data_IF_352340419876
#
_entry.id   IF_352340419876
#
_cell.length_a   1.000
_cell.length_b   1.000
_cell.length_c   1.000
_cell.angle_alpha   90.00
_cell.angle_beta   90.00
_cell.angle_gamma   90.00
#
_symmetry.space_group_name_H-M   'P 1'
#
loop_
_entity.id
_entity.type
_entity.pdbx_description
1 polymer ?
#
# COMPACT_ATOMS: atom_id res chain seq x y z
N UNK A 1 22.91 20.55 34.09
CA UNK A 1 22.81 21.41 33.69
C UNK A 1 21.69 21.83 33.07
N UNK A 2 20.88 22.90 32.97
CA UNK A 2 19.45 23.14 32.01
C UNK A 2 19.96 23.84 31.15
N UNK A 3 19.85 23.29 29.73
CA UNK A 3 19.77 23.83 28.20
C UNK A 3 19.49 25.37 28.43
N UNK A 4 20.11 26.39 27.74
CA UNK A 4 19.84 28.00 28.13
C UNK A 4 18.45 28.10 27.25
N UNK A 5 18.18 29.06 28.03
CA UNK A 5 16.45 28.98 27.67
C UNK A 5 16.66 29.86 26.34
N UNK A 6 18.16 30.80 25.67
CA UNK A 6 18.41 31.27 24.70
C UNK A 6 18.61 30.12 23.64
N UNK A 7 18.79 29.07 23.52
CA UNK A 7 18.72 27.73 22.64
C UNK A 7 17.83 27.50 22.17
N UNK A 8 16.84 27.07 23.45
CA UNK A 8 15.23 26.64 23.13
C UNK A 8 14.39 27.89 22.02
N UNK A 9 14.80 29.04 22.66
CA UNK A 9 13.94 30.17 21.84
C UNK A 9 14.88 30.10 19.86
N UNK A 10 16.03 29.89 19.84
CA UNK A 10 16.51 29.54 18.53
C UNK A 10 16.43 28.42 18.10
N UNK A 11 16.00 27.35 18.52
CA UNK A 11 15.32 25.93 18.26
C UNK A 11 14.15 26.05 17.46
N UNK A 12 13.03 27.39 18.36
CA UNK A 12 11.69 27.07 17.56
C UNK A 12 11.92 27.67 16.70
N UNK A 13 12.87 28.83 16.66
CA UNK A 13 12.71 29.87 15.49
C UNK A 13 13.21 28.99 13.89
N UNK A 14 13.62 28.24 13.97
CA UNK A 14 14.44 27.36 13.11
C UNK A 14 13.91 25.94 13.17
N UNK A 15 12.29 25.34 13.63
CA UNK A 15 11.48 24.76 13.82
C UNK A 15 12.20 23.15 13.53
N UNK A 16 13.45 23.35 14.64
CA UNK A 16 14.40 22.28 14.82
C UNK A 16 13.76 21.29 16.31
N UNK A 17 12.87 21.19 16.06
CA UNK A 17 11.89 19.65 16.76
C UNK A 17 12.67 18.77 18.01
N UNK A 18 12.82 18.32 16.56
CA UNK A 18 13.88 16.91 17.30
C UNK A 18 14.58 16.99 17.86
N UNK A 19 15.83 17.99 17.35
CA UNK A 19 16.63 18.78 18.96
C UNK A 19 15.72 18.79 19.93
N UNK A 20 14.85 20.01 19.68
CA UNK A 20 14.24 20.36 21.30
C UNK A 20 13.60 19.40 22.46
N UNK A 21 13.77 18.12 21.89
CA UNK A 21 12.82 17.53 22.57
C UNK A 21 13.92 16.02 22.87
N UNK A 22 15.51 15.87 22.11
CA UNK A 22 16.30 14.99 22.52
C UNK A 22 17.22 15.66 23.50
N UNK A 23 17.52 16.89 23.20
CA UNK A 23 18.66 17.72 23.60
C UNK A 23 18.74 17.65 24.73
N UNK A 24 18.02 17.35 25.98
CA UNK A 24 18.59 17.23 27.25
C UNK A 24 19.70 15.69 27.43
N UNK A 25 18.88 14.87 27.06
CA UNK A 25 18.96 13.40 26.90
C UNK A 25 20.23 13.31 25.68
N UNK A 26 20.20 13.73 25.09
CA UNK A 26 21.92 14.19 24.23
C UNK A 26 22.85 14.56 24.85
N UNK A 27 22.71 15.57 25.66
CA UNK A 27 23.83 16.55 26.27
C UNK A 27 24.40 15.53 27.31
N UNK A 28 23.16 14.60 28.33
CA UNK A 28 23.75 14.20 29.05
C UNK A 28 24.84 12.62 28.63
N UNK A 29 24.60 12.15 27.25
CA UNK A 29 25.04 11.08 27.06
C UNK A 29 26.72 11.69 26.02
N UNK A 30 26.58 12.68 25.83
CA UNK A 30 27.68 13.52 25.34
C UNK A 30 28.88 13.95 27.02
N UNK A 31 28.12 14.12 27.40
CA UNK A 31 28.91 14.29 29.01
C UNK A 31 29.68 12.97 29.49
N UNK A 32 28.45 11.82 29.39
CA UNK A 32 29.28 10.73 29.67
C UNK A 32 30.16 10.22 29.12
N UNK A 33 29.69 10.22 27.75
CA UNK A 33 30.78 9.33 26.97
C UNK A 33 32.00 10.51 26.46
N UNK A 34 31.98 11.23 26.80
CA UNK A 34 33.20 12.67 26.32
C UNK A 34 33.12 12.25 24.95
N UNK A 35 32.33 12.76 24.07
CA UNK A 35 31.97 12.65 22.71
C UNK A 35 32.42 14.51 22.18
N UNK A 36 33.06 14.19 21.32
CA UNK A 36 33.80 15.60 20.59
C UNK A 36 32.66 16.46 20.17
N UNK A 37 32.98 17.67 20.19
CA UNK A 37 31.86 18.78 20.06
C UNK A 37 31.58 18.48 18.51
N UNK A 38 32.18 18.16 17.47
CA UNK A 38 31.42 17.71 16.28
C UNK A 38 30.94 16.54 16.40
N UNK A 39 31.05 15.63 16.99
CA UNK A 39 30.52 14.39 17.30
C UNK A 39 28.76 14.62 17.72
N UNK A 40 28.99 15.45 18.97
CA UNK A 40 27.89 16.18 19.73
C UNK A 40 26.69 16.32 18.69
N UNK A 41 27.21 17.47 17.76
CA UNK A 41 26.52 18.60 16.64
C UNK A 41 25.55 17.30 15.68
N UNK A 42 26.60 16.13 15.23
CA UNK A 42 26.23 15.91 14.56
C UNK A 42 24.93 14.54 15.08
N UNK A 43 25.22 14.37 16.14
CA UNK A 43 23.85 13.15 16.78
C UNK A 43 22.65 14.08 16.78
N UNK A 44 22.84 15.71 17.27
CA UNK A 44 21.58 16.38 17.48
C UNK A 44 20.97 16.70 15.73
N UNK A 45 21.66 16.46 15.11
CA UNK A 45 21.12 17.09 13.54
C UNK A 45 20.73 15.86 13.51
N UNK A 46 21.20 14.30 13.40
CA UNK A 46 20.68 13.33 12.93
C UNK A 46 19.20 13.09 13.55
N UNK A 47 19.14 13.71 14.95
CA UNK A 47 17.82 13.14 15.13
C UNK A 47 16.98 14.04 14.95
N UNK A 48 17.17 15.46 14.54
CA UNK A 48 16.23 16.24 13.68
C UNK A 48 16.13 15.51 12.07
N UNK A 49 16.82 15.29 11.57
CA UNK A 49 16.70 14.54 10.06
C UNK A 49 15.74 13.34 10.13
N UNK A 50 16.13 11.96 11.48
CA UNK A 50 15.49 11.04 11.42
C UNK A 50 13.91 11.53 11.88
N UNK A 51 13.83 12.66 12.70
CA UNK A 51 12.14 12.69 13.23
C UNK A 51 11.22 13.04 11.69
N UNK A 52 11.98 14.28 10.99
CA UNK A 52 11.47 14.92 9.69
C UNK A 52 11.48 13.52 8.83
N UNK A 53 12.04 12.98 8.16
CA UNK A 53 12.35 11.40 7.79
C UNK A 53 10.76 10.90 8.38
N UNK A 54 10.62 10.53 9.41
CA UNK A 54 9.73 9.55 10.24
C UNK A 54 8.34 10.39 9.86
N UNK A 55 7.41 11.71 10.29
CA UNK A 55 6.88 12.68 9.83
C UNK A 55 6.62 12.47 8.19
N UNK A 56 7.43 12.87 7.83
CA UNK A 56 7.08 13.03 6.21
C UNK A 56 6.38 11.54 5.94
N UNK A 57 7.21 10.14 6.15
CA UNK A 57 7.16 9.21 6.16
C UNK A 57 5.28 8.76 6.31
N UNK A 58 5.10 9.35 7.83
CA UNK A 58 3.80 9.14 8.64
C UNK A 58 2.50 9.75 7.90
N UNK A 59 2.82 10.85 6.81
CA UNK A 59 2.07 11.72 6.14
C UNK A 59 1.79 11.03 4.87
N UNK A 60 2.55 10.47 4.40
CA UNK A 60 2.72 9.67 3.02
C UNK A 60 1.98 8.24 3.50
N UNK A 61 2.07 7.64 4.75
CA UNK A 61 1.11 6.46 4.71
C UNK A 61 0.13 6.78 5.01
N UNK A 62 -0.51 8.00 5.80
CA UNK A 62 -2.10 8.50 6.05
C UNK A 62 -2.65 8.82 4.54
N UNK A 63 -1.58 9.47 3.68
CA UNK A 63 -2.71 9.70 2.43
C UNK A 63 -2.72 8.45 1.47
N UNK A 64 -1.99 7.32 2.02
CA UNK A 64 -1.74 6.18 0.83
C UNK A 64 -3.33 5.64 1.06
N UNK A 65 -3.84 5.15 2.05
CA UNK A 65 -5.24 4.77 2.16
C UNK A 65 -5.08 3.36 2.32
N UNK A 66 -3.74 2.76 3.16
CA UNK A 66 -3.60 1.35 3.13
C UNK A 66 -4.96 1.05 4.61
N UNK A 67 -4.63 -0.57 4.07
CA UNK A 67 -5.70 -1.01 5.60
C UNK A 67 -4.38 -1.40 6.72
N UNK A 68 -4.63 -1.42 7.83
CA UNK A 68 -3.42 -1.97 8.80
C UNK A 68 -2.99 -3.19 8.78
N UNK A 69 -1.69 -3.01 9.17
CA UNK A 69 -0.52 -4.40 9.40
C UNK A 69 -0.45 -5.37 7.83
N UNK A 70 -1.14 -4.37 6.58
CA UNK A 70 -0.48 -5.00 5.17
C UNK A 70 1.07 -5.02 4.68
N UNK A 71 1.71 -5.45 5.42
CA UNK A 71 3.48 -5.00 5.08
C UNK A 71 3.80 -6.30 4.93
N UNK A 72 5.20 -6.37 3.81
CA UNK A 72 5.94 -7.61 3.81
C UNK A 72 6.14 -8.47 5.04
N UNK A 73 6.52 -8.14 6.01
CA UNK A 73 7.16 -8.54 6.98
C UNK A 73 5.78 -9.32 7.56
N UNK A 74 4.39 -9.08 7.63
CA UNK A 74 3.19 -9.28 8.08
C UNK A 74 2.18 -10.81 6.93
N UNK A 75 3.25 -10.73 5.53
CA UNK A 75 2.54 -11.26 4.94
C UNK A 75 2.99 -13.13 4.66
N UNK A 76 2.36 -13.74 5.24
CA UNK A 76 2.67 -15.77 5.39
C UNK A 76 2.85 -16.31 3.95
N UNK A 77 4.20 -16.02 3.40
CA UNK A 77 5.07 -17.10 1.89
C UNK A 77 4.86 -18.42 1.99
N UNK A 78 4.11 -19.00 3.79
CA UNK A 78 4.59 -20.28 3.31
C UNK A 78 2.77 -20.39 3.20
N UNK A 79 2.04 -20.26 2.90
CA UNK A 79 0.46 -20.19 2.39
C UNK A 79 0.63 -20.01 0.89
N UNK A 80 1.59 -19.76 0.29
CA UNK A 80 1.61 -19.54 -0.98
C UNK A 80 3.00 -20.04 -1.73
N UNK A 81 3.44 -20.99 -1.28
CA UNK A 81 4.50 -21.72 -2.08
C UNK A 81 4.90 -21.46 -2.94
N UNK A 82 4.03 -21.18 -4.13
CA UNK A 82 4.68 -21.49 -5.55
C UNK A 82 4.96 -20.24 -6.13
N UNK A 83 4.95 -19.07 -5.33
CA UNK A 83 5.30 -17.33 -5.48
C UNK A 83 6.66 -17.26 -5.00
N UNK A 84 6.97 -16.89 -6.29
CA UNK A 84 8.61 -16.44 -5.98
C UNK A 84 8.75 -15.51 -4.58
N UNK A 85 9.36 -16.07 -3.81
CA UNK A 85 9.86 -14.34 -2.93
C UNK A 85 10.71 -13.73 -3.04
N UNK A 86 11.73 -14.14 -4.06
CA UNK A 86 12.69 -13.48 -4.43
C UNK A 86 12.34 -12.71 -5.30
N UNK A 87 11.13 -12.66 -6.33
CA UNK A 87 11.01 -11.65 -7.55
C UNK A 87 10.01 -10.55 -6.68
N UNK A 88 9.35 -11.14 -5.55
CA UNK A 88 8.58 -10.53 -4.75
C UNK A 88 9.71 -9.14 -3.74
N UNK A 89 10.53 -10.03 -3.53
CA UNK A 89 12.03 -9.13 -2.81
C UNK A 89 12.45 -7.95 -3.68
N UNK A 90 13.13 -8.58 -5.09
CA UNK A 90 13.28 -7.41 -6.23
C UNK A 90 12.54 -6.46 -6.51
N UNK A 91 11.15 -6.71 -6.21
CA UNK A 91 9.88 -5.55 -6.60
C UNK A 91 10.03 -4.52 -5.42
N UNK A 92 10.09 -4.96 -4.57
CA UNK A 92 9.66 -4.49 -3.10
C UNK A 92 11.58 -3.32 -3.46
N UNK A 93 12.43 -3.41 -3.83
CA UNK A 93 13.39 -2.81 -3.97
C UNK A 93 12.80 -1.25 -4.70
N UNK A 94 11.88 -1.14 -5.28
CA UNK A 94 11.34 -0.30 -6.38
C UNK A 94 11.42 -0.05 -7.28
N UNK A 95 12.10 -1.34 -8.38
CA UNK A 95 12.75 -1.45 -9.40
C UNK A 95 11.86 -0.86 -10.56
N UNK A 96 10.21 -1.31 -10.45
CA UNK A 96 9.60 -1.02 -11.32
C UNK A 96 8.78 0.16 -11.21
N UNK A 97 9.20 1.38 -10.08
CA UNK A 97 8.64 2.70 -10.24
C UNK A 97 9.87 3.78 -10.85
N UNK A 98 11.42 3.36 -11.05
CA UNK A 98 12.00 3.76 -11.52
C UNK A 98 11.89 3.26 -13.33
N UNK A 99 11.46 2.38 -13.33
CA UNK A 99 11.60 1.86 -14.93
C UNK A 99 9.91 2.57 -15.87
N UNK A 100 8.99 3.15 -14.62
CA UNK A 100 7.74 3.70 -14.81
C UNK A 100 6.70 2.19 -15.42
N UNK A 101 7.17 1.15 -15.11
CA UNK A 101 6.16 -0.21 -15.70
C UNK A 101 5.31 -0.03 -14.53
N UNK A 102 4.14 -1.33 -14.90
CA UNK A 102 3.46 -1.58 -14.28
C UNK A 102 3.54 -2.88 -13.44
N UNK A 103 3.40 -2.84 -12.30
CA UNK A 103 2.82 -4.61 -11.65
C UNK A 103 1.67 -5.08 -11.83
N UNK A 104 1.16 -6.24 -12.31
CA UNK A 104 0.54 -6.88 -12.49
C UNK A 104 -0.21 -8.53 -11.41
N UNK A 105 -0.90 -8.13 -10.74
CA UNK A 105 -1.19 -9.17 -9.18
C UNK A 105 -2.38 -10.30 -9.98
N UNK A 106 -2.51 -11.35 -10.30
CA UNK A 106 -3.65 -12.00 -10.69
C UNK A 106 -3.44 -13.24 -9.79
N UNK A 107 -5.01 -13.70 -9.73
CA UNK A 107 -4.77 -14.78 -8.89
C UNK A 107 -6.28 -15.22 -8.09
N UNK A 108 -6.74 -16.16 -7.55
CA UNK A 108 -8.15 -16.13 -6.82
C UNK A 108 -8.57 -15.27 -5.67
N UNK A 109 -9.67 -15.05 -5.81
CA UNK A 109 -10.39 -14.05 -4.18
C UNK A 109 -9.63 -15.16 -2.96
N UNK A 110 -8.78 -13.92 -2.36
CA UNK A 110 -8.42 -14.19 -0.80
C UNK A 110 -7.12 -14.77 -1.00
N UNK A 111 -6.31 -15.04 -2.33
CA UNK A 111 -4.76 -15.42 -1.85
C UNK A 111 -3.88 -14.33 -1.64
N UNK A 112 -4.52 -12.86 -1.28
CA UNK A 112 -3.42 -11.91 -0.66
C UNK A 112 -2.85 -11.37 -1.92
N UNK A 113 -3.08 -10.89 -3.10
CA UNK A 113 -3.03 -10.22 -3.95
C UNK A 113 -3.25 -8.27 -3.40
N UNK A 114 -4.34 -7.77 -2.52
CA UNK A 114 -4.41 -6.44 -2.51
C UNK A 114 -3.33 -6.75 -1.04
N UNK A 115 -2.98 -7.73 -0.35
CA UNK A 115 -2.18 -7.57 0.72
C UNK A 115 -0.52 -6.92 0.07
N UNK A 116 -0.14 -7.76 -0.62
CA UNK A 116 1.21 -7.49 -1.41
C UNK A 116 1.53 -6.15 -2.31
N UNK A 117 0.11 -5.94 -2.94
CA UNK A 117 -0.16 -4.66 -3.33
C UNK A 117 0.34 -3.48 -2.79
N UNK A 118 -0.31 -3.75 -1.11
CA UNK A 118 -0.56 -2.71 -0.63
C UNK A 118 1.43 -2.75 0.35
N UNK A 119 1.97 -3.66 0.78
CA UNK A 119 3.11 -4.31 1.21
C UNK A 119 4.09 -3.42 0.34
N UNK A 120 3.86 -3.89 -1.31
CA UNK A 120 4.78 -2.97 -1.85
C UNK A 120 4.83 -1.40 -2.29
N UNK A 121 3.33 -1.29 -2.19
CA UNK A 121 3.30 -0.08 -1.60
C UNK A 121 3.31 0.57 -0.12
N UNK A 122 3.80 0.10 0.76
CA UNK A 122 4.99 0.12 1.77
C UNK A 122 6.04 0.33 1.79
N UNK A 123 6.69 -0.60 0.88
CA UNK A 123 8.03 -0.44 0.94
C UNK A 123 8.74 1.21 -0.04
N UNK A 124 7.56 1.48 -0.89
CA UNK A 124 7.73 2.85 -2.17
C UNK A 124 7.61 4.01 -1.20
N UNK A 125 6.67 3.58 0.19
CA UNK A 125 6.31 4.79 0.88
C UNK A 125 7.57 5.30 1.82
N UNK A 126 8.27 4.11 2.12
CA UNK A 126 9.84 4.07 3.02
C UNK A 126 10.86 4.44 2.26
N UNK A 127 11.03 4.51 0.55
CA UNK A 127 11.81 4.67 -0.30
C UNK A 127 11.60 6.26 -0.51
N UNK A 128 10.52 7.27 0.25
CA UNK A 128 9.93 7.90 -0.13
C UNK A 128 9.66 8.70 -1.04
N UNK A 129 8.55 7.22 -2.03
CA UNK A 129 7.78 7.70 -3.24
C UNK A 129 6.30 8.12 -2.83
N UNK A 130 5.33 8.93 -2.79
CA UNK A 130 4.26 8.79 -2.38
C UNK A 130 3.34 7.82 -3.30
N UNK A 131 2.35 7.41 -2.20
CA UNK A 131 1.88 6.27 -2.76
C UNK A 131 -0.19 6.25 -2.69
N UNK A 132 -1.06 5.95 -3.66
CA UNK A 132 -2.13 6.07 -3.46
C UNK A 132 -2.94 4.34 -3.95
N UNK A 133 -3.32 4.09 -2.59
CA UNK A 133 -4.08 2.76 -2.69
C UNK A 133 -5.50 3.32 -2.91
N UNK A 134 -6.10 2.89 -3.93
CA UNK A 134 -7.63 3.01 -4.12
C UNK A 134 -8.56 1.30 -4.95
N UNK A 135 -9.57 1.01 -4.54
CA UNK A 135 -10.58 -0.08 -5.58
C UNK A 135 -10.23 0.69 -6.61
N UNK A 136 -10.60 -0.40 -7.93
CA UNK A 136 -10.94 0.32 -9.36
C UNK A 136 -12.27 1.45 -8.87
N UNK A 137 -13.54 0.65 -8.55
CA UNK A 137 -14.71 1.23 -8.16
C UNK A 137 -15.08 2.11 -7.39
N UNK A 138 -14.27 2.94 -6.56
CA UNK A 138 -13.78 3.98 -5.87
C UNK A 138 -13.03 4.63 -6.53
N UNK A 139 -12.09 4.35 -7.44
CA UNK A 139 -11.69 5.41 -8.33
C UNK A 139 -12.62 6.13 -9.26
N UNK A 140 -13.06 5.42 -10.09
CA UNK A 140 -14.61 5.59 -10.92
C UNK A 140 -15.27 6.28 -10.53
N UNK A 141 -15.69 6.14 -9.18
CA UNK A 141 -16.79 6.92 -8.70
C UNK A 141 -16.23 8.62 -7.92
N UNK A 142 -15.18 8.38 -8.06
CA UNK A 142 -14.10 9.91 -7.53
C UNK A 142 -13.99 10.65 -8.55
N UNK A 143 -13.95 10.14 -10.02
CA UNK A 143 -13.90 10.66 -11.33
C UNK A 143 -15.45 10.97 -12.19
N UNK A 144 -16.08 9.86 -12.03
CA UNK A 144 -17.59 10.47 -11.94
C UNK A 144 -18.03 11.61 -11.62
N UNK A 145 -18.10 11.75 -10.65
CA UNK A 145 -18.26 12.52 -9.47
C UNK A 145 -17.55 13.87 -9.77
N UNK A 146 -16.53 13.64 -10.25
CA UNK A 146 -15.50 14.90 -10.73
C UNK A 146 -16.04 15.80 -11.99
N UNK A 147 -16.81 15.11 -12.51
CA UNK A 147 -17.04 15.59 -13.86
C UNK A 147 -18.85 16.44 -13.20
N UNK A 148 -19.61 15.75 -12.77
CA UNK A 148 -20.58 17.00 -12.05
C UNK A 148 -20.87 17.85 -11.94
N UNK A 149 -19.38 17.69 -10.91
CA UNK A 149 -18.50 19.50 -10.64
C UNK A 149 -17.42 19.93 -11.90
N UNK A 150 -17.66 19.76 -13.06
CA UNK A 150 -16.28 20.50 -13.70
C UNK A 150 -15.07 19.95 -13.34
N UNK A 151 -14.61 19.47 -12.31
CA UNK A 151 -13.55 19.04 -11.80
C UNK A 151 -12.78 17.88 -12.12
N UNK A 152 -13.02 17.51 -12.93
CA UNK A 152 -12.82 15.87 -13.67
C UNK A 152 -11.27 15.99 -13.99
N UNK A 153 -10.15 17.07 -14.31
CA UNK A 153 -9.39 17.36 -15.52
C UNK A 153 -8.25 16.99 -14.16
N UNK A 154 -8.72 18.48 -13.28
CA UNK A 154 -8.01 18.25 -11.74
C UNK A 154 -8.20 17.08 -11.07
N UNK A 155 -9.27 16.14 -10.81
CA UNK A 155 -9.45 15.28 -10.30
C UNK A 155 -8.46 13.37 -11.13
N UNK A 156 -8.40 13.89 -12.27
CA UNK A 156 -7.43 12.79 -12.48
C UNK A 156 -6.03 12.86 -12.67
N UNK A 157 -5.67 13.97 -13.19
CA UNK A 157 -4.08 14.92 -12.31
C UNK A 157 -3.91 14.38 -10.99
N UNK A 158 -4.81 14.48 -9.76
CA UNK A 158 -4.12 13.94 -8.55
C UNK A 158 -3.81 12.58 -8.59
N UNK A 159 -4.50 11.65 -9.30
CA UNK A 159 -3.90 9.91 -9.60
C UNK A 159 -3.01 9.62 -10.85
N UNK A 160 -3.26 11.08 -11.90
CA UNK A 160 -1.44 10.58 -12.74
C UNK A 160 -0.59 11.05 -12.14
N UNK A 161 -0.32 12.40 -11.41
CA UNK A 161 0.43 12.56 -10.15
C UNK A 161 1.34 11.59 -9.57
N UNK A 162 0.74 11.01 -8.67
CA UNK A 162 1.06 9.87 -7.58
C UNK A 162 2.39 8.81 -8.48
N UNK A 163 3.08 8.90 -7.94
CA UNK A 163 4.78 7.87 -8.17
C UNK A 163 4.05 6.51 -8.41
N UNK A 164 3.22 6.20 -7.44
CA UNK A 164 3.17 5.11 -7.16
C UNK A 164 1.39 4.45 -7.07
N UNK A 165 0.38 4.32 -8.00
CA UNK A 165 -1.06 4.47 -8.17
C UNK A 165 -1.04 2.71 -7.79
N UNK A 166 -1.88 2.52 -6.65
CA UNK A 166 -1.94 0.82 -6.70
C UNK A 166 -4.15 0.44 -6.98
N UNK A 167 -4.17 0.11 -7.93
CA UNK A 167 -5.44 0.01 -8.30
C UNK A 167 -6.06 -1.41 -7.62
N UNK A 168 -6.68 -1.46 -7.04
CA UNK A 168 -7.17 -2.81 -6.35
C UNK A 168 -8.92 -3.27 -7.31
N UNK A 169 -8.94 -4.96 -6.96
CA UNK A 169 -9.82 -5.31 -7.76
C UNK A 169 -10.14 -5.08 -9.03
N UNK A 170 -9.41 -4.79 -9.78
CA UNK A 170 -9.45 -4.62 -10.79
C UNK A 170 -10.42 -5.79 -12.41
N UNK A 171 -11.43 -5.49 -12.72
CA UNK A 171 -12.49 -5.91 -13.47
C UNK A 171 -13.48 -6.95 -12.79
N UNK A 172 -13.30 -6.78 -11.41
CA UNK A 172 -14.72 -7.26 -11.11
C UNK A 172 -16.13 -7.00 -11.36
N UNK A 173 -16.42 -5.95 -12.30
CA UNK A 173 -17.31 -6.25 -12.96
C UNK A 173 -16.92 -5.35 -14.49
N UNK A 174 -17.28 -5.60 -15.39
CA UNK A 174 -16.96 -5.20 -16.65
C UNK A 174 -17.51 -3.72 -16.03
N UNK A 175 -16.48 -2.95 -17.51
CA UNK A 175 -16.37 -1.55 -17.02
C UNK A 175 -17.66 -1.05 -18.11
N UNK A 176 -18.42 0.38 -18.54
CA UNK A 176 -19.08 0.76 -19.30
C UNK A 176 -19.27 2.39 -18.93
N UNK A 177 -18.87 2.55 -20.62
CA UNK A 177 -18.95 4.05 -20.48
C UNK A 177 -19.33 4.82 -19.59
N UNK A 178 -19.24 5.82 -18.91
CA UNK A 178 -18.12 6.87 -19.27
C UNK A 178 -16.73 5.99 -18.74
N UNK A 179 -16.93 4.79 -17.63
CA UNK A 179 -15.84 4.65 -16.78
C UNK A 179 -14.70 3.21 -17.32
N UNK A 180 -15.23 3.28 -18.71
CA UNK A 180 -13.76 2.52 -19.42
C UNK A 180 -12.95 3.55 -20.13
N UNK A 181 -13.71 4.95 -20.75
CA UNK A 181 -13.26 5.40 -21.36
C UNK A 181 -12.36 6.73 -20.03
N UNK A 182 -13.11 6.60 -18.85
CA UNK A 182 -11.95 7.44 -17.12
C UNK A 182 -11.01 6.56 -16.87
N UNK A 183 -10.91 5.21 -17.19
CA UNK A 183 -9.78 4.41 -17.04
C UNK A 183 -8.94 4.44 -18.02
N UNK A 184 -9.01 4.67 -19.60
CA UNK A 184 -8.16 4.52 -20.46
C UNK A 184 -7.15 5.92 -20.23
N UNK A 185 -8.12 7.07 -20.14
CA UNK A 185 -7.45 7.91 -19.69
C UNK A 185 -6.34 8.25 -19.07
N UNK A 186 -6.74 7.76 -17.65
CA UNK A 186 -5.88 7.28 -16.77
C UNK A 186 -4.54 6.25 -16.78
N UNK A 187 -4.88 5.21 -17.19
CA UNK A 187 -4.07 4.19 -17.93
C UNK A 187 -3.03 5.31 -18.65
N UNK A 188 -3.17 5.52 -19.79
CA UNK A 188 -2.68 6.49 -20.72
C UNK A 188 -1.94 7.58 -20.40
N UNK A 189 -2.43 8.44 -19.44
CA UNK A 189 -1.85 9.22 -19.04
C UNK A 189 -0.56 8.97 -18.14
N UNK A 190 -0.48 7.70 -17.53
CA UNK A 190 0.30 7.06 -16.64
C UNK A 190 1.32 6.41 -17.42
N UNK A 191 1.34 5.95 -18.38
CA UNK A 191 1.87 5.13 -19.44
C UNK A 191 3.37 5.59 -19.60
N UNK A 192 4.40 4.73 -19.25
CA UNK A 192 6.06 5.23 -18.97
C UNK A 192 6.54 6.41 -18.23
N UNK A 193 5.81 7.15 -17.51
CA UNK A 193 5.51 8.17 -16.41
C UNK A 193 5.57 7.90 -14.92
N UNK A 194 4.70 7.28 -14.47
CA UNK A 194 4.44 6.67 -13.19
C UNK A 194 4.01 5.11 -13.51
N UNK A 195 4.57 4.88 -12.37
CA UNK A 195 4.18 3.33 -11.85
C UNK A 195 2.70 2.94 -11.51
N UNK A 196 2.64 1.69 -11.44
CA UNK A 196 0.42 1.76 -11.45
C UNK A 196 0.78 0.09 -11.12
N UNK A 197 0.24 -0.40 -10.00
CA UNK A 197 -0.27 -1.95 -9.09
C UNK A 197 -1.31 -1.82 -9.68
N UNK A 198 -1.47 -3.04 -10.22
CA UNK A 198 -2.82 -3.46 -10.65
C UNK A 198 -3.51 -5.06 -9.61
N UNK A 199 -4.50 -5.32 -9.09
CA UNK A 199 -4.79 -6.43 -8.54
C UNK A 199 -5.82 -6.98 -9.31
N UNK A 200 -6.18 -7.67 -9.93
CA UNK A 200 -7.22 -8.59 -10.41
C UNK A 200 -7.75 -9.96 -9.94
N UNK A 201 -8.96 -10.57 -10.12
CA UNK A 201 -8.73 -12.03 -9.70
C UNK A 201 -9.53 -12.64 -10.92
N UNK A 202 -9.49 -12.28 -12.14
CA UNK A 202 -9.30 -12.48 -13.49
C UNK A 202 -7.94 -12.86 -14.08
N UNK A 203 -7.97 -13.90 -14.83
CA UNK A 203 -6.96 -14.29 -15.59
C UNK A 203 -6.62 -13.23 -16.73
N UNK A 204 -5.62 -13.38 -17.51
CA UNK A 204 -4.92 -12.12 -18.18
C UNK A 204 -5.53 -12.75 -19.39
N UNK A 205 -6.03 -13.27 -19.69
CA UNK A 205 -6.95 -13.88 -20.92
C UNK A 205 -8.03 -13.33 -20.84
N UNK A 206 -8.64 -13.05 -19.92
CA UNK A 206 -10.18 -12.28 -19.72
C UNK A 206 -10.26 -10.97 -19.58
N UNK A 207 -8.94 -10.32 -19.34
CA UNK A 207 -8.90 -8.50 -18.91
C UNK A 207 -9.86 -8.28 -19.92
N UNK A 208 -10.01 -8.58 -20.87
CA UNK A 208 -10.54 -7.93 -22.57
C UNK A 208 -11.84 -8.11 -22.22
N UNK A 209 -12.41 -8.90 -21.33
CA UNK A 209 -14.05 -9.27 -21.36
C UNK A 209 -14.79 -7.79 -20.24
N UNK A 210 -13.19 -7.44 -19.53
CA UNK A 210 -13.95 -6.18 -18.46
C UNK A 210 -14.23 -4.73 -19.38
N UNK A 211 -13.66 -4.68 -20.38
CA UNK A 211 -13.94 -4.29 -21.64
C UNK A 211 -15.10 -4.53 -23.14
N UNK A 212 -16.15 -4.99 -22.56
CA UNK A 212 -17.30 -5.08 -23.17
C UNK A 212 -18.02 -5.05 -24.02
N UNK A 213 -18.10 -3.95 -23.64
CA UNK A 213 -18.94 -2.93 -24.98
C UNK A 213 -17.71 -1.67 -25.95
N UNK A 214 -16.37 -1.93 -25.61
CA UNK A 214 -15.62 -0.66 -26.33
C UNK A 214 -13.81 -1.92 -26.66
N UNK A 215 -14.18 -2.69 -27.30
CA UNK A 215 -12.73 -4.24 -27.17
C UNK A 215 -11.44 -3.27 -27.82
N UNK A 216 -11.88 -1.95 -28.22
CA UNK A 216 -10.43 -1.52 -29.33
C UNK A 216 -9.98 -0.72 -28.01
N UNK A 217 -10.94 0.08 -27.32
CA UNK A 217 -10.54 1.13 -26.19
C UNK A 217 -9.83 -0.02 -25.29
N UNK A 218 -10.31 -1.42 -24.84
CA UNK A 218 -9.56 -2.26 -23.79
C UNK A 218 -8.58 -2.57 -24.38
N UNK A 219 -8.23 -3.42 -25.50
CA UNK A 219 -6.85 -3.75 -26.46
C UNK A 219 -6.03 -3.16 -26.18
N UNK A 220 -6.24 -1.03 -26.42
CA UNK A 220 -5.21 -0.31 -26.31
C UNK A 220 -5.15 0.48 -24.77
N UNK A 221 -6.05 -0.08 -23.91
CA UNK A 221 -5.30 -0.13 -22.61
C UNK A 221 -4.72 -0.98 -22.00
N UNK A 222 -5.20 -2.39 -22.40
CA UNK A 222 -4.05 -3.27 -21.53
C UNK A 222 -2.72 -3.42 -22.27
N UNK A 223 -2.60 -3.05 -23.64
CA UNK A 223 -1.29 -3.39 -24.26
C UNK A 223 -0.13 -2.19 -23.24
N UNK A 224 -0.97 -1.41 -23.33
CA UNK A 224 -0.02 -0.14 -22.36
C UNK A 224 0.37 -0.54 -20.66
N UNK A 225 -0.62 -1.45 -20.18
CA UNK A 225 -0.44 -1.63 -18.87
C UNK A 225 0.54 -2.99 -18.95
N UNK A 226 0.46 -3.48 -20.35
CA UNK A 226 1.22 -4.87 -20.01
C UNK A 226 2.67 -4.90 -20.52
N UNK A 227 2.98 -3.99 -21.45
CA UNK A 227 4.60 -3.62 -21.79
C UNK A 227 5.35 -3.11 -20.82
N UNK A 228 6.35 -4.23 -20.92
CA UNK A 228 7.42 -3.89 -19.68
C UNK A 228 7.05 -4.33 -17.94
N UNK A 229 5.71 -4.81 -18.43
CA UNK A 229 4.90 -5.06 -16.86
C UNK A 229 5.93 -6.41 -15.97
N UNK A 230 5.67 -6.06 -14.82
CA UNK A 230 5.77 -7.72 -13.86
C UNK A 230 4.95 -8.40 -13.47
N UNK A 231 4.80 -9.29 -13.78
CA UNK A 231 3.79 -10.41 -13.67
C UNK A 231 3.54 -11.46 -12.74
N UNK A 232 2.94 -11.16 -11.70
CA UNK A 232 2.66 -11.57 -10.26
C UNK A 232 1.61 -12.91 -10.11
N UNK A 233 1.73 -13.85 -10.39
CA UNK A 233 0.45 -14.82 -10.37
C UNK A 233 0.63 -15.43 -8.76
N UNK A 234 -0.29 -15.45 -7.87
CA UNK A 234 -0.49 -15.63 -7.44
C UNK A 234 -1.61 -16.94 -6.84
N UNK A 235 -1.13 -17.97 -6.47
CA UNK A 235 -2.37 -19.22 -6.73
C UNK A 235 -2.05 -19.90 -4.76
N UNK A 236 -2.86 -20.39 -4.21
CA UNK A 236 -2.97 -20.95 -3.56
C UNK A 236 -4.29 -20.63 -2.53
N UNK A 237 -4.70 -20.82 -1.13
CA UNK A 237 -5.77 -21.10 -0.32
C UNK A 237 -6.08 -19.91 -0.39
N UNK A 238 -7.53 -19.47 -0.03
CA UNK A 238 -7.96 -18.30 0.70
C UNK A 238 -7.66 -17.95 1.83
N UNK A 239 -6.81 -16.86 2.04
CA UNK A 239 -6.35 -16.16 3.49
C UNK A 239 -7.59 -15.90 4.64
N UNK A 240 -8.80 -16.00 3.45
CA UNK A 240 -10.30 -15.50 4.54
C UNK A 240 -10.99 -16.56 5.31
N UNK A 241 -10.51 -17.99 5.24
CA UNK A 241 -11.40 -19.12 5.76
C UNK A 241 -12.03 -18.68 7.08
N UNK A 242 -13.41 -18.97 7.44
CA UNK A 242 -13.87 -18.61 8.67
C UNK A 242 -13.27 -19.17 9.95
N UNK A 243 -13.26 -18.87 10.53
CA UNK A 243 -12.74 -19.15 12.01
C UNK A 243 -13.83 -20.61 12.61
N UNK A 244 -13.00 -21.76 12.49
CA UNK A 244 -13.89 -22.85 12.89
C UNK A 244 -14.76 -22.31 14.57
N UNK A 245 -16.35 -22.56 14.26
CA UNK A 245 -16.44 -22.13 15.91
C UNK A 245 -15.93 -23.50 17.21
N UNK A 246 -15.63 -22.63 17.82
CA UNK A 246 -15.35 -23.50 19.46
C UNK A 246 -16.52 -24.95 19.28
N UNK A 247 -15.96 -26.16 19.25
CA UNK A 247 -17.33 -27.20 19.65
C UNK A 247 -17.32 -26.92 21.17
N UNK A 248 -19.02 -26.79 21.28
CA UNK A 248 -19.61 -26.82 22.54
C UNK A 248 -19.49 -28.35 22.58
N UNK A 249 -18.77 -28.49 23.80
CA UNK A 249 -18.87 -30.12 24.74
C UNK A 249 -20.31 -30.40 24.72
N UNK A 250 -21.45 -31.27 24.11
CA UNK A 250 -22.74 -31.61 24.66
C UNK A 250 -22.27 -33.31 24.29
N UNK A 251 -21.57 -34.19 25.20
CA UNK A 251 -22.27 -35.16 25.69
C UNK A 251 -22.03 -35.52 27.03
N UNK A 252 -22.89 -34.28 27.95
CA UNK A 252 -23.03 -35.14 29.36
C UNK A 252 -24.37 -34.97 29.48
N UNK A 253 -25.22 -35.60 28.66
CA UNK A 253 -26.60 -35.99 29.44
C UNK A 253 -26.37 -37.40 29.33
N UNK A 254 -26.09 -37.84 30.04
CA UNK A 254 -26.45 -39.46 30.46
C UNK A 254 -27.62 -39.59 31.31
N UNK A 255 -28.67 -40.10 30.50
CA UNK A 255 -29.52 -40.97 30.51
C UNK A 255 -30.08 -41.30 31.92
N UNK A 256 -31.04 -39.95 32.52
CA UNK A 256 -32.36 -40.48 33.22
C UNK A 256 -33.38 -41.07 32.82
N UNK A 257 -33.55 -42.34 32.80
CA UNK A 257 -34.89 -42.76 31.70
C UNK A 257 -35.14 -44.11 32.58
N UNK A 258 -35.96 -44.19 33.52
CA UNK A 258 -36.46 -45.27 33.58
C UNK A 258 -36.26 -46.86 34.05
N UNK A 259 -36.33 -47.13 35.49
CA UNK A 259 -36.65 -48.56 35.85
C UNK A 259 -38.10 -48.79 36.64
N UNK A 260 -38.97 -49.40 35.95
CA UNK A 260 -40.24 -49.77 36.31
C UNK A 260 -40.48 -50.17 37.41
N UNK A 261 -41.70 -49.94 38.49
CA UNK A 261 -42.40 -50.58 39.28
C UNK A 261 -42.67 -51.62 39.58
N UNK A 262 -42.00 -52.90 40.14
CA UNK A 262 -43.21 -53.43 40.79
C UNK A 262 -44.29 -52.64 42.00
#
# INVERSE_FOLDING_TARGET
MHPSPELNTILKQLRLSGILDSLEQRNRQAIDGQLAYTEFLATLLHDEVARREQKKLGVRLARAGFSLGKTLENFDFDRVPKLNRAHIHDLATGRYIDEKVSVLMVGQTGVGKSHLAQALGHCAARQGRDVLFVTQTELLKKLHAARATELYERKLQQFVRVPVLIVDDFALKPLRAPHDEDFHDLIAARYERAATILTSNLDFSEWGDAFSDNRILGAATLDRLRHGAYRVVIEGESFRKPKPMPENGENAVAKSGKKTHS
#
